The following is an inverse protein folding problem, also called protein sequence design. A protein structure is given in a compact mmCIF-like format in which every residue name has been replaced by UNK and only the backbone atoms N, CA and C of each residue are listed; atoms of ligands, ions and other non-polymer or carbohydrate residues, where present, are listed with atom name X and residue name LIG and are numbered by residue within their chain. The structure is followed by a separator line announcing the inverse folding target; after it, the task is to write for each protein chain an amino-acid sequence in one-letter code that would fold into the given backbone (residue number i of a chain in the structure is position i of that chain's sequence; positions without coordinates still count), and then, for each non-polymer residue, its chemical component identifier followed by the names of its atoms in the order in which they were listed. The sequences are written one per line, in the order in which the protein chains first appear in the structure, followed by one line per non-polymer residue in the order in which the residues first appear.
data_IF_783307952615
#
_entry.id   IF_783307952615
#
_cell.length_a   1.000
_cell.length_b   1.000
_cell.length_c   1.000
_cell.angle_alpha   90.00
_cell.angle_beta   90.00
_cell.angle_gamma   90.00
#
_symmetry.space_group_name_H-M   'P 1'
#
loop_
_entity.id
_entity.type
_entity.pdbx_description
1 polymer ?
#
# COMPACT_ATOMS: atom_id res chain seq x y z
N UNK A 1 34.99 -22.02 -14.79
CA UNK A 1 34.13 -22.89 -14.38
C UNK A 1 33.35 -22.54 -13.78
N UNK A 2 31.75 -22.57 -13.75
CA UNK A 2 30.89 -22.09 -13.27
C UNK A 2 30.22 -23.12 -12.81
N UNK A 3 30.03 -23.57 -11.63
CA UNK A 3 29.27 -24.03 -10.35
C UNK A 3 27.66 -24.31 -10.44
N UNK A 4 27.15 -25.34 -10.16
CA UNK A 4 25.84 -25.46 -9.94
C UNK A 4 25.19 -24.96 -10.72
N UNK A 5 23.80 -24.14 -10.35
CA UNK A 5 22.95 -23.25 -11.18
C UNK A 5 23.52 -22.03 -10.94
N UNK A 6 24.48 -21.49 -12.19
CA UNK A 6 25.19 -20.29 -12.23
C UNK A 6 25.50 -19.54 -11.04
N UNK A 7 26.41 -20.27 -10.29
CA UNK A 7 27.20 -20.34 -8.88
C UNK A 7 26.28 -20.75 -7.49
N UNK A 8 24.64 -21.09 -7.76
CA UNK A 8 23.54 -21.54 -7.10
C UNK A 8 23.59 -23.03 -6.62
N UNK A 9 22.91 -23.43 -5.32
CA UNK A 9 22.21 -24.71 -5.14
C UNK A 9 21.05 -24.77 -4.24
N UNK A 10 20.14 -25.61 -4.89
CA UNK A 10 19.01 -25.74 -4.39
C UNK A 10 19.63 -26.69 -3.01
N UNK A 11 18.80 -26.21 -1.69
CA UNK A 11 18.51 -27.67 -1.08
C UNK A 11 17.50 -26.74 -0.31
N UNK A 12 16.94 -28.89 -0.14
CA UNK A 12 16.18 -29.10 0.47
C UNK A 12 15.46 -28.16 2.21
N UNK A 13 14.30 -27.36 2.65
CA UNK A 13 14.20 -26.93 3.14
C UNK A 13 13.01 -27.99 4.08
N UNK A 14 13.31 -27.07 5.37
CA UNK A 14 12.08 -27.81 6.51
C UNK A 14 12.13 -29.67 6.71
N UNK A 15 13.03 -30.09 6.55
CA UNK A 15 13.41 -31.32 6.75
C UNK A 15 13.10 -32.14 8.14
N UNK A 16 11.89 -33.37 8.06
CA UNK A 16 11.19 -33.37 9.19
C UNK A 16 12.58 -34.59 9.78
N UNK A 17 12.67 -34.83 10.63
CA UNK A 17 13.85 -35.33 12.14
C UNK A 17 14.61 -34.77 12.23
N UNK A 18 15.32 -33.27 11.94
CA UNK A 18 16.11 -32.65 12.05
C UNK A 18 15.85 -31.14 12.56
N UNK A 19 16.14 -30.98 13.24
CA UNK A 19 16.93 -29.44 13.70
C UNK A 19 17.50 -28.34 12.82
N UNK A 20 18.91 -29.21 12.59
CA UNK A 20 20.24 -29.03 11.93
C UNK A 20 20.36 -28.84 10.61
N UNK A 21 18.99 -29.13 9.77
CA UNK A 21 18.76 -28.74 8.18
C UNK A 21 19.54 -29.56 7.50
N UNK A 22 19.57 -29.57 6.14
CA UNK A 22 20.48 -30.05 5.49
C UNK A 22 21.76 -30.13 5.80
N UNK A 23 22.78 -31.20 5.76
CA UNK A 23 24.27 -31.11 5.84
C UNK A 23 24.59 -29.71 7.05
N UNK A 24 23.86 -29.51 8.14
CA UNK A 24 23.73 -28.95 9.42
C UNK A 24 24.12 -27.13 9.11
N UNK A 25 22.85 -26.72 7.93
CA UNK A 25 23.02 -25.19 7.38
C UNK A 25 22.32 -24.34 8.64
N UNK A 26 21.28 -24.95 9.36
CA UNK A 26 20.91 -24.15 10.80
C UNK A 26 21.18 -24.56 11.93
N UNK A 27 22.42 -24.89 11.71
CA UNK A 27 23.17 -25.14 12.94
C UNK A 27 23.51 -24.23 13.80
N UNK A 28 24.20 -23.05 12.85
CA UNK A 28 24.96 -21.54 13.67
C UNK A 28 24.38 -20.74 12.21
N UNK A 29 23.81 -20.68 12.24
CA UNK A 29 23.38 -18.95 11.16
C UNK A 29 23.70 -17.75 11.51
N UNK A 30 24.13 -16.54 11.04
CA UNK A 30 24.94 -15.54 11.41
C UNK A 30 24.66 -15.04 10.10
N UNK A 31 24.18 -13.41 10.49
CA UNK A 31 23.83 -12.25 9.79
C UNK A 31 24.40 -11.22 10.72
N UNK A 32 24.92 -9.92 9.77
CA UNK A 32 25.46 -8.80 9.89
C UNK A 32 23.90 -7.88 10.69
N UNK A 33 23.70 -7.45 11.81
CA UNK A 33 22.76 -6.32 12.68
C UNK A 33 22.91 -4.76 11.92
N UNK A 34 22.17 -4.95 10.87
CA UNK A 34 21.60 -3.13 10.62
C UNK A 34 21.68 -2.06 11.73
N UNK A 35 22.75 -1.50 11.42
CA UNK A 35 22.72 -0.23 12.48
C UNK A 35 22.38 0.92 12.48
N UNK A 36 21.91 0.93 11.16
CA UNK A 36 21.43 2.35 10.35
C UNK A 36 19.67 1.98 10.31
N UNK A 37 19.19 2.95 10.04
CA UNK A 37 17.88 3.55 10.13
C UNK A 37 17.13 2.58 8.73
N UNK A 38 15.98 1.92 9.12
CA UNK A 38 15.07 1.90 7.71
C UNK A 38 14.80 2.81 7.03
N UNK A 39 14.69 2.72 5.51
CA UNK A 39 14.45 3.93 4.82
C UNK A 39 13.04 3.99 5.45
N UNK A 40 11.94 5.07 5.60
CA UNK A 40 10.87 5.28 5.81
C UNK A 40 9.89 4.20 5.50
N UNK A 41 9.06 2.79 5.26
CA UNK A 41 8.32 2.06 4.71
C UNK A 41 7.53 2.94 3.31
N UNK A 42 7.88 2.62 2.37
CA UNK A 42 7.13 3.35 1.12
C UNK A 42 5.30 2.93 2.09
N UNK A 43 4.63 4.33 1.64
CA UNK A 43 3.00 3.65 2.38
C UNK A 43 2.47 3.14 0.89
N UNK A 44 1.87 1.31 1.08
CA UNK A 44 1.38 1.07 0.71
C UNK A 44 0.24 1.71 -0.55
N UNK A 45 0.90 1.85 -1.84
CA UNK A 45 -0.32 2.74 -2.69
C UNK A 45 -0.93 1.68 -3.14
N UNK A 46 -2.87 2.03 -3.30
CA UNK A 46 -3.36 1.36 -4.31
C UNK A 46 -3.26 2.31 -5.52
N UNK A 47 -4.30 1.61 -6.83
CA UNK A 47 -4.92 2.66 -7.62
C UNK A 47 -6.25 3.44 -7.52
N UNK A 48 -5.91 4.50 -7.66
CA UNK A 48 -6.96 5.84 -7.45
C UNK A 48 -7.87 5.70 -9.25
N UNK A 49 -6.99 4.91 -10.28
CA UNK A 49 -7.63 4.98 -11.49
C UNK A 49 -6.55 3.92 -12.30
N UNK A 50 -6.69 3.94 -13.58
CA UNK A 50 -5.83 3.26 -15.20
C UNK A 50 -4.30 3.99 -14.79
N UNK A 51 -4.31 5.01 -15.02
CA UNK A 51 -3.08 6.27 -14.97
C UNK A 51 -2.18 6.56 -13.82
N UNK A 52 -3.10 6.08 -12.43
CA UNK A 52 -2.70 6.89 -11.04
C UNK A 52 -2.67 6.52 -10.22
N UNK A 53 -1.47 5.93 -8.96
CA UNK A 53 -1.65 5.48 -8.06
C UNK A 53 -1.37 6.23 -6.69
N UNK A 54 -2.57 5.92 -5.91
CA UNK A 54 -1.94 6.89 -4.27
C UNK A 54 -2.24 6.26 -3.12
N UNK A 55 -1.66 6.58 -1.94
CA UNK A 55 -1.26 6.12 -0.94
C UNK A 55 -2.76 5.74 -0.49
N UNK A 56 -2.77 4.56 0.14
CA UNK A 56 -3.95 3.88 0.43
C UNK A 56 -4.56 4.62 2.13
N UNK A 57 -3.57 5.50 2.17
CA UNK A 57 -4.34 6.00 3.69
C UNK A 57 -5.42 6.82 3.57
N UNK A 58 -5.81 7.15 2.45
CA UNK A 58 -6.87 8.61 2.06
C UNK A 58 -8.00 8.06 1.60
N UNK A 59 -8.79 8.62 1.20
CA UNK A 59 -9.99 8.85 0.34
C UNK A 59 -9.61 9.85 -0.99
N UNK A 60 -9.51 9.58 -2.44
CA UNK A 60 -9.22 10.37 -2.53
C UNK A 60 -10.56 10.37 -3.76
N UNK A 61 -10.66 11.81 -3.71
CA UNK A 61 -12.18 12.35 -4.82
C UNK A 61 -11.66 13.31 -6.14
N UNK A 62 -12.05 13.35 -7.35
CA UNK A 62 -11.61 13.97 -8.57
C UNK A 62 -11.82 15.30 -8.43
N UNK A 63 -11.21 15.76 -8.51
CA UNK A 63 -11.41 17.39 -7.91
C UNK A 63 -11.08 18.48 -9.69
N UNK A 64 -11.03 17.73 -10.72
CA UNK A 64 -10.86 17.84 -11.94
C UNK A 64 -11.48 16.49 -13.08
N UNK A 65 -12.67 16.80 -13.76
CA UNK A 65 -12.98 15.60 -14.48
C UNK A 65 -13.43 16.10 -15.91
N UNK A 66 -12.64 16.41 -16.81
CA UNK A 66 -13.74 16.07 -18.19
C UNK A 66 -13.45 14.37 -18.81
N UNK A 67 -14.65 14.68 -19.82
CA UNK A 67 -14.95 13.58 -20.36
C UNK A 67 -14.78 11.64 -19.57
N UNK A 68 -15.47 11.63 -18.56
CA UNK A 68 -14.93 10.63 -17.52
C UNK A 68 -13.74 10.32 -17.31
N UNK A 69 -13.16 11.24 -17.43
CA UNK A 69 -11.57 11.09 -17.09
C UNK A 69 -11.12 11.82 -15.90
N UNK A 70 -10.50 11.54 -14.78
CA UNK A 70 -9.77 12.20 -14.00
C UNK A 70 -8.74 12.40 -13.66
N UNK A 71 -8.25 14.02 -14.51
CA UNK A 71 -7.12 14.78 -14.32
C UNK A 71 -5.83 15.54 -12.98
N UNK A 72 -7.19 15.10 -12.29
CA UNK A 72 -6.50 15.66 -11.09
C UNK A 72 -7.01 14.98 -9.41
N UNK A 73 -6.34 14.57 -8.74
CA UNK A 73 -7.01 14.26 -7.50
C UNK A 73 -6.78 14.78 -5.92
N UNK A 74 -8.35 14.91 -5.19
CA UNK A 74 -7.78 15.45 -3.87
C UNK A 74 -8.01 14.03 -2.97
N UNK A 75 -7.22 14.55 -1.59
CA UNK A 75 -7.65 13.54 -0.59
C UNK A 75 -8.34 13.80 0.34
N UNK A 76 -9.12 13.37 0.82
CA UNK A 76 -9.66 13.61 2.37
C UNK A 76 -8.82 13.12 3.71
N UNK A 77 -8.97 14.11 4.68
CA UNK A 77 -8.25 13.64 5.78
C UNK A 77 -9.29 12.99 6.27
N UNK A 78 -10.74 12.35 6.20
CA UNK A 78 -10.89 11.14 7.08
C UNK A 78 -10.74 9.90 6.35
N UNK A 79 -10.71 8.87 6.75
CA UNK A 79 -10.36 7.55 6.48
C UNK A 79 -11.59 7.12 5.86
N UNK A 80 -12.56 7.20 6.35
CA UNK A 80 -14.09 7.15 5.45
C UNK A 80 -14.88 8.14 5.59
N UNK A 81 -14.23 8.80 4.95
CA UNK A 81 -15.30 10.33 3.63
C UNK A 81 -15.13 9.92 2.31
N UNK A 82 -16.99 10.57 2.58
CA UNK A 82 -17.77 10.07 1.09
C UNK A 82 -17.12 11.94 0.51
N UNK A 83 -17.47 11.65 -1.53
CA UNK A 83 -16.77 12.60 -2.12
C UNK A 83 -18.19 13.01 -2.40
N UNK A 84 -18.49 14.49 -2.09
CA UNK A 84 -19.82 14.86 -2.74
C UNK A 84 -19.71 15.28 -4.22
N UNK A 85 -20.54 15.53 -4.65
CA UNK A 85 -20.77 16.28 -6.23
C UNK A 85 -20.15 17.28 -6.71
N UNK A 86 -19.60 18.28 -5.50
CA UNK A 86 -18.75 19.06 -6.09
C UNK A 86 -17.20 18.71 -6.16
N UNK A 87 -17.01 17.61 -5.76
CA UNK A 87 -15.53 17.02 -5.69
C UNK A 87 -15.03 17.49 -4.87
N UNK A 88 -14.88 18.70 -4.07
CA UNK A 88 -13.82 19.59 -3.16
C UNK A 88 -14.27 19.04 -2.10
N UNK A 89 -15.47 19.05 -1.39
CA UNK A 89 -16.07 18.30 -0.13
C UNK A 89 -15.97 17.19 0.35
N UNK A 90 -15.54 16.96 1.38
CA UNK A 90 -15.20 15.65 1.85
C UNK A 90 -16.04 15.43 2.96
N UNK A 91 -17.12 14.78 3.29
CA UNK A 91 -17.61 14.43 4.77
C UNK A 91 -17.40 12.97 5.49
N UNK A 92 -17.54 12.97 6.41
CA UNK A 92 -17.22 11.37 7.18
C UNK A 92 -18.55 10.82 7.03
N UNK A 93 -18.39 9.59 6.85
CA UNK A 93 -19.24 8.38 6.84
C UNK A 93 -20.53 8.56 7.11
N UNK A 94 -20.32 8.80 8.23
CA UNK A 94 -21.94 9.07 9.42
C UNK A 94 -22.91 10.14 8.36
N UNK A 95 -22.21 10.81 8.17
CA UNK A 95 -22.76 11.84 6.78
C UNK A 95 -23.10 12.01 5.77
N UNK A 96 -24.10 10.88 5.14
CA UNK A 96 -23.53 10.24 3.80
C UNK A 96 -24.55 11.84 3.11
N UNK A 97 -25.16 12.38 3.52
CA UNK A 97 -25.83 13.64 2.78
C UNK A 97 -25.43 14.74 2.71
N UNK A 98 -24.86 15.33 1.12
CA UNK A 98 -24.05 16.21 1.05
C UNK A 98 -25.14 17.09 0.48
N UNK A 99 -25.36 18.62 1.00
CA UNK A 99 -26.34 19.49 0.55
C UNK A 99 -24.89 20.34 0.24
N UNK A 100 -24.28 20.58 -0.72
CA UNK A 100 -23.53 21.82 -1.52
C UNK A 100 -23.95 23.28 -1.39
N UNK A 101 -25.13 23.61 -1.56
CA UNK A 101 -25.29 24.60 -1.82
C UNK A 101 -25.71 25.16 -0.18
N UNK A 102 -25.49 25.05 1.03
CA UNK A 102 -25.65 25.36 2.48
C UNK A 102 -24.19 25.01 2.94
N UNK A 103 -23.32 24.30 2.59
CA UNK A 103 -22.21 23.54 3.12
C UNK A 103 -22.71 23.07 4.63
N UNK A 104 -23.85 22.19 4.53
CA UNK A 104 -24.21 21.32 5.77
C UNK A 104 -24.33 20.04 5.28
N UNK A 105 -23.97 18.93 6.24
CA UNK A 105 -23.67 17.64 6.31
C UNK A 105 -25.07 16.90 6.82
N UNK A 106 -26.17 16.12 6.07
CA UNK A 106 -27.04 15.48 7.02
C UNK A 106 -26.68 14.11 6.86
N UNK A 107 -27.51 13.12 7.97
CA UNK A 107 -27.54 12.01 7.94
C UNK A 107 -28.65 11.66 6.70
#
# INVERSE_FOLDING_TARGET
MVRGEGGYIRLKRNIDGTLAGMCGIAIWPLYPIKIGPNPPKPMPTIFCDEYNSCPMSFIYCCIYEEEDNCYQWGFCPSQSATCCEDYRTCWPYDYPICNVDVSICQK
#
